data_IF_776732078899
#
_entry.id   IF_776732078899
#
_cell.length_a   1.000
_cell.length_b   1.000
_cell.length_c   1.000
_cell.angle_alpha   90.00
_cell.angle_beta   90.00
_cell.angle_gamma   90.00
#
_symmetry.space_group_name_H-M   'P 1'
#
loop_
_entity.id
_entity.type
_entity.pdbx_description
1 polymer ?
#
# COMPACT_ATOMS: atom_id res chain seq x y z
N UNK A 1 -69.88 21.46 -39.61
CA UNK A 1 -69.94 20.66 -38.78
C UNK A 1 -67.99 20.55 -39.62
N UNK A 2 -67.51 21.06 -38.72
CA UNK A 2 -66.27 21.21 -38.85
C UNK A 2 -65.43 21.20 -37.47
N UNK A 3 -64.96 19.84 -37.19
CA UNK A 3 -63.84 19.66 -36.14
C UNK A 3 -62.10 20.18 -36.59
N UNK A 4 -61.71 21.02 -35.81
CA UNK A 4 -60.20 21.43 -35.51
C UNK A 4 -59.66 20.27 -34.70
N UNK A 5 -58.50 19.45 -35.12
CA UNK A 5 -57.98 18.31 -34.39
C UNK A 5 -57.00 19.23 -33.77
N UNK A 6 -56.27 19.92 -33.02
CA UNK A 6 -55.06 20.37 -32.05
C UNK A 6 -54.23 19.29 -31.58
N UNK A 7 -53.45 18.82 -32.61
CA UNK A 7 -51.86 18.14 -32.02
C UNK A 7 -50.89 18.68 -30.89
N UNK A 8 -50.79 18.44 -29.69
CA UNK A 8 -49.96 18.63 -29.34
C UNK A 8 -48.61 17.82 -28.38
N UNK A 9 -47.67 18.78 -29.62
CA UNK A 9 -46.18 17.83 -29.38
C UNK A 9 -45.47 17.76 -28.32
N UNK A 10 -45.37 17.05 -27.53
CA UNK A 10 -44.55 17.17 -25.86
C UNK A 10 -42.87 16.50 -26.41
N UNK A 11 -42.21 17.81 -26.34
CA UNK A 11 -40.74 17.68 -26.79
C UNK A 11 -40.29 17.08 -24.88
N UNK A 12 -39.56 15.99 -25.35
CA UNK A 12 -38.62 15.27 -23.77
C UNK A 12 -37.44 15.83 -24.20
N UNK A 13 -36.97 16.64 -23.19
CA UNK A 13 -35.69 16.64 -23.27
C UNK A 13 -34.86 15.85 -22.91
N UNK A 14 -33.94 14.95 -22.96
CA UNK A 14 -32.65 14.24 -22.47
C UNK A 14 -31.48 14.64 -21.74
N UNK A 15 -32.18 14.99 -20.54
CA UNK A 15 -30.96 14.94 -19.80
C UNK A 15 -29.78 14.40 -19.81
N UNK A 16 -28.64 14.56 -20.71
CA UNK A 16 -27.40 13.50 -20.66
C UNK A 16 -26.55 14.02 -19.27
N UNK A 17 -26.79 13.01 -18.48
CA UNK A 17 -25.87 13.21 -17.25
C UNK A 17 -24.56 13.64 -17.55
N UNK A 18 -23.55 14.27 -17.10
CA UNK A 18 -22.44 14.47 -17.59
C UNK A 18 -22.04 12.75 -17.05
N UNK A 19 -21.28 12.42 -17.83
CA UNK A 19 -20.07 11.29 -16.85
C UNK A 19 -19.17 11.86 -16.24
N UNK A 20 -18.88 11.16 -14.85
CA UNK A 20 -18.39 11.77 -13.81
C UNK A 20 -16.92 12.04 -14.84
N UNK A 21 -16.55 12.93 -14.31
CA UNK A 21 -15.17 13.48 -14.34
C UNK A 21 -14.37 12.67 -13.42
N UNK A 22 -13.67 11.63 -14.00
CA UNK A 22 -11.56 11.59 -13.80
C UNK A 22 -11.37 12.41 -13.99
N UNK A 23 -11.34 13.18 -12.47
CA UNK A 23 -10.40 14.10 -12.30
C UNK A 23 -8.98 13.42 -13.20
N UNK A 24 -8.39 14.13 -14.16
CA UNK A 24 -6.72 13.74 -14.47
C UNK A 24 -6.20 13.83 -13.59
N UNK A 25 -5.34 12.93 -12.92
CA UNK A 25 -4.78 12.28 -11.90
C UNK A 25 -3.64 13.28 -12.57
N UNK A 26 -2.30 13.48 -11.74
CA UNK A 26 -1.42 14.61 -11.79
C UNK A 26 -0.32 13.51 -12.70
N UNK A 27 -0.08 13.54 -13.79
CA UNK A 27 1.04 12.59 -14.45
C UNK A 27 1.94 12.42 -14.57
N UNK A 28 2.95 11.78 -13.19
CA UNK A 28 4.45 11.82 -13.35
C UNK A 28 4.44 11.54 -14.52
N UNK A 29 6.13 11.34 -14.39
CA UNK A 29 7.08 10.65 -15.71
C UNK A 29 6.43 9.26 -15.57
N UNK A 30 7.10 8.51 -16.57
CA UNK A 30 6.70 7.15 -16.34
C UNK A 30 7.73 6.52 -15.85
N UNK A 31 9.37 6.96 -15.69
CA UNK A 31 10.15 6.78 -14.59
C UNK A 31 10.05 7.30 -13.10
N UNK A 32 9.06 8.20 -13.08
CA UNK A 32 8.47 8.00 -11.79
C UNK A 32 7.32 8.13 -10.68
N UNK A 33 6.81 7.28 -11.85
CA UNK A 33 5.34 6.25 -11.39
C UNK A 33 4.78 5.16 -11.09
N UNK A 34 4.87 5.05 -9.97
CA UNK A 34 4.38 3.68 -9.22
C UNK A 34 3.13 3.08 -9.78
N UNK A 35 2.36 2.18 -9.72
CA UNK A 35 1.47 1.04 -9.71
C UNK A 35 1.63 -0.13 -9.00
N UNK A 36 0.25 -0.78 -8.67
CA UNK A 36 0.17 -1.97 -8.41
C UNK A 36 -0.84 -2.48 -8.62
N UNK A 37 -0.68 -3.38 -9.96
CA UNK A 37 -2.81 -3.53 -10.04
C UNK A 37 -2.72 -5.58 -9.92
N UNK A 38 -1.30 -6.21 -9.32
CA UNK A 38 -1.70 -7.48 -9.07
C UNK A 38 -0.19 -7.84 -8.33
N UNK A 39 -0.02 -9.15 -8.10
CA UNK A 39 1.38 -9.48 -7.58
C UNK A 39 2.78 -9.84 -8.75
N UNK A 40 2.23 -9.67 -9.77
CA UNK A 40 2.61 -9.65 -11.09
C UNK A 40 2.56 -8.88 -12.44
N UNK A 41 2.01 -7.68 -11.82
CA UNK A 41 1.92 -6.29 -12.51
C UNK A 41 1.99 -5.41 -11.50
N UNK A 42 3.55 -4.90 -11.54
CA UNK A 42 3.49 -3.66 -10.60
C UNK A 42 4.64 -2.91 -10.66
N UNK A 43 5.10 -1.60 -10.05
CA UNK A 43 6.20 -0.44 -10.41
C UNK A 43 6.38 0.09 -9.29
N UNK A 44 7.37 -0.23 -8.46
CA UNK A 44 7.76 0.69 -7.57
C UNK A 44 9.28 1.79 -7.60
N UNK A 45 9.47 2.04 -6.64
CA UNK A 45 10.59 3.41 -6.91
C UNK A 45 12.09 2.38 -6.55
N UNK A 46 12.92 2.78 -6.76
CA UNK A 46 14.34 2.19 -6.64
C UNK A 46 15.57 3.25 -6.75
N UNK A 47 16.66 2.90 -6.22
CA UNK A 47 17.54 3.54 -6.30
C UNK A 47 18.29 3.82 -7.62
N UNK A 48 18.82 5.16 -8.54
CA UNK A 48 19.12 4.84 -9.90
C UNK A 48 20.57 4.05 -10.10
N UNK A 49 21.15 4.22 -9.24
CA UNK A 49 22.57 3.91 -9.38
C UNK A 49 22.49 2.59 -9.09
N UNK A 50 23.75 1.39 -8.65
CA UNK A 50 23.89 0.56 -8.26
C UNK A 50 24.78 0.47 -6.93
N UNK A 51 23.92 -0.50 -5.91
CA UNK A 51 24.04 -0.85 -4.59
C UNK A 51 24.17 0.35 -3.64
N UNK A 52 23.49 1.46 -4.03
CA UNK A 52 22.64 2.34 -2.91
C UNK A 52 22.04 1.68 -2.49
N UNK A 53 22.49 2.83 -0.95
CA UNK A 53 21.16 3.01 0.35
C UNK A 53 19.88 3.49 0.37
N UNK A 54 18.68 2.87 0.49
CA UNK A 54 17.71 3.64 -0.36
C UNK A 54 17.61 5.05 0.33
N UNK A 55 18.11 5.33 1.74
CA UNK A 55 18.27 7.22 2.37
C UNK A 55 19.13 7.50 1.16
N UNK A 56 20.41 7.21 0.80
CA UNK A 56 21.25 8.10 -0.23
C UNK A 56 20.66 8.10 -1.14
N UNK A 57 19.40 7.43 -1.89
CA UNK A 57 19.09 7.53 -3.04
C UNK A 57 18.13 8.94 -3.42
N UNK A 58 18.01 9.81 -2.10
CA UNK A 58 16.52 10.44 -1.41
C UNK A 58 17.32 11.90 -1.95
N UNK A 59 17.53 11.67 -2.83
CA UNK A 59 17.58 13.44 -3.57
C UNK A 59 17.73 13.62 -5.14
N UNK A 60 16.99 14.59 -5.88
CA UNK A 60 16.52 14.37 -7.18
C UNK A 60 17.18 13.95 -7.98
N UNK A 61 16.67 13.29 -8.57
CA UNK A 61 17.61 12.18 -9.77
C UNK A 61 18.50 10.72 -9.77
N UNK A 62 17.60 10.60 -7.82
CA UNK A 62 18.71 9.23 -7.21
C UNK A 62 17.87 8.28 -7.50
N UNK A 63 16.22 8.71 -8.06
CA UNK A 63 15.48 7.65 -7.60
C UNK A 63 15.36 7.03 -9.00
N UNK A 64 13.95 6.33 -9.71
CA UNK A 64 13.86 5.41 -10.60
C UNK A 64 12.55 4.65 -10.55
N UNK A 65 11.65 4.42 -11.25
CA UNK A 65 10.47 3.29 -10.95
C UNK A 65 11.47 2.42 -11.90
N UNK A 66 10.98 1.29 -11.27
CA UNK A 66 11.38 -0.25 -11.73
C UNK A 66 10.07 -0.68 -11.68
N UNK A 67 9.66 -2.10 -12.70
CA UNK A 67 8.55 -2.34 -12.53
C UNK A 67 8.85 -3.88 -13.13
N UNK A 68 7.81 -4.81 -12.37
CA UNK A 68 8.05 -6.19 -13.21
C UNK A 68 7.71 -6.09 -14.60
N UNK A 69 7.93 -7.21 -15.40
CA UNK A 69 7.48 -7.52 -17.06
C UNK A 69 6.61 -7.10 -17.49
N UNK A 70 5.48 -7.17 -16.59
CA UNK A 70 3.99 -7.14 -17.23
C UNK A 70 3.35 -5.93 -16.81
N UNK A 71 4.13 -4.95 -15.76
CA UNK A 71 4.20 -3.43 -15.51
C UNK A 71 4.62 -2.47 -16.23
N UNK A 72 5.89 -3.06 -16.80
CA UNK A 72 6.88 -2.74 -17.68
C UNK A 72 5.95 -1.79 -18.82
N UNK A 73 5.95 -0.77 -19.24
CA UNK A 73 5.18 0.30 -20.47
C UNK A 73 6.29 1.52 -21.07
N UNK A 74 7.34 1.64 -20.29
CA UNK A 74 8.23 2.88 -20.63
C UNK A 74 10.06 2.57 -20.79
N UNK A 75 10.42 2.68 -21.86
CA UNK A 75 11.94 2.62 -22.01
C UNK A 75 12.72 3.11 -20.58
N UNK A 76 11.96 4.04 -20.37
CA UNK A 76 12.75 4.83 -18.90
C UNK A 76 12.64 4.35 -18.03
N UNK A 77 11.89 3.29 -17.94
CA UNK A 77 11.62 2.25 -16.46
C UNK A 77 12.72 1.54 -16.92
N UNK A 78 13.26 0.93 -15.40
CA UNK A 78 14.12 -0.29 -14.91
C UNK A 78 13.13 -1.60 -14.84
N UNK A 79 13.66 -2.76 -15.35
CA UNK A 79 12.85 -4.62 -15.00
C UNK A 79 13.13 -4.55 -13.62
N UNK A 80 12.38 -5.00 -12.51
CA UNK A 80 12.10 -5.83 -11.66
C UNK A 80 12.91 -7.77 -12.24
N UNK A 81 13.65 -7.85 -11.84
CA UNK A 81 13.89 -9.28 -11.93
C UNK A 81 12.62 -10.37 -12.11
N UNK A 82 12.82 -11.37 -12.47
CA UNK A 82 12.24 -12.43 -12.02
C UNK A 82 12.58 -13.02 -10.80
N UNK A 83 11.53 -13.33 -9.61
CA UNK A 83 11.79 -14.20 -8.47
C UNK A 83 12.42 -12.48 -7.36
N UNK A 84 12.66 -11.45 -7.65
CA UNK A 84 12.49 -10.46 -6.87
C UNK A 84 11.72 -10.56 -5.87
N UNK A 85 9.92 -10.79 -6.16
CA UNK A 85 9.44 -10.80 -4.79
C UNK A 85 9.31 -12.44 -4.96
N UNK A 86 10.32 -12.89 -3.45
CA UNK A 86 9.72 -14.32 -3.15
C UNK A 86 8.81 -15.08 -2.89
N UNK A 87 8.07 -14.36 -2.23
CA UNK A 87 6.36 -14.41 -2.36
C UNK A 87 6.13 -12.52 -1.76
N UNK A 88 5.16 -12.52 -2.16
CA UNK A 88 4.39 -11.16 -2.29
C UNK A 88 2.69 -11.44 -1.98
N UNK A 89 2.13 -10.64 -1.43
CA UNK A 89 0.99 -10.74 -1.33
C UNK A 89 0.25 -9.61 -1.62
N UNK A 90 -0.70 -9.50 -2.44
CA UNK A 90 -1.43 -8.20 -3.10
C UNK A 90 -2.79 -8.09 -1.81
N UNK A 91 -2.82 -7.12 -2.29
CA UNK A 91 -4.85 -6.56 -1.74
C UNK A 91 -5.50 -5.57 -1.95
N UNK A 92 -6.45 -5.26 -1.84
CA UNK A 92 -6.87 -4.30 -2.57
C UNK A 92 -8.38 -3.85 -1.64
N UNK A 93 -9.02 -2.55 -1.74
CA UNK A 93 -10.14 -2.67 -0.77
C UNK A 93 -10.88 -1.21 -0.28
N UNK A 94 -11.31 -1.18 0.03
CA UNK A 94 -11.57 0.54 0.83
C UNK A 94 -10.99 0.68 2.21
N UNK A 95 -10.50 1.74 2.21
CA UNK A 95 -9.65 2.18 3.85
C UNK A 95 -11.05 2.82 4.38
N UNK A 96 -10.55 3.50 6.05
CA UNK A 96 -11.48 3.91 6.93
C UNK A 96 -12.49 5.02 6.40
N UNK A 97 -12.35 5.79 5.32
CA UNK A 97 -12.89 6.68 4.97
C UNK A 97 -13.67 6.45 3.08
N UNK A 98 -13.59 5.04 3.64
CA UNK A 98 -13.95 4.95 1.77
C UNK A 98 -13.08 4.61 0.61
N UNK A 99 -12.30 5.75 0.99
CA UNK A 99 -11.20 5.87 -0.12
C UNK A 99 -10.75 4.14 -0.18
N UNK A 100 -10.09 3.73 -1.89
CA UNK A 100 -9.87 3.04 -2.08
C UNK A 100 -8.43 2.92 -1.99
N UNK A 101 -7.61 1.42 -2.31
CA UNK A 101 -6.58 1.29 -1.96
C UNK A 101 -5.59 0.20 -2.52
N UNK A 102 -4.57 0.06 -2.91
CA UNK A 102 -4.29 -1.22 -3.55
C UNK A 102 -2.41 -1.62 -2.73
N UNK A 103 -2.33 -2.42 -2.13
CA UNK A 103 -0.88 -2.74 -1.74
C UNK A 103 -0.47 -4.39 -2.36
N UNK A 104 0.76 -4.19 -2.64
CA UNK A 104 1.93 -5.03 -2.37
C UNK A 104 3.16 -5.62 -1.29
N UNK A 105 2.86 -6.52 -0.58
CA UNK A 105 3.52 -6.32 0.77
C UNK A 105 4.29 -7.94 0.64
N UNK A 106 5.79 -8.06 0.51
CA UNK A 106 5.94 -9.98 0.93
C UNK A 106 7.21 -9.42 0.88
N UNK A 107 8.16 -10.48 0.65
CA UNK A 107 9.53 -10.85 0.99
C UNK A 107 10.23 -10.82 -0.29
N UNK A 108 11.26 -9.94 -0.28
CA UNK A 108 12.16 -9.77 -2.06
C UNK A 108 13.64 -10.50 -1.33
N UNK A 109 14.10 -10.75 -2.80
CA UNK A 109 15.33 -10.91 -3.09
C UNK A 109 16.59 -9.82 -3.27
N UNK A 110 16.56 -9.31 -2.70
CA UNK A 110 17.70 -7.79 -2.56
C UNK A 110 18.66 -7.88 -3.27
N UNK A 111 19.23 -9.21 -3.70
CA UNK A 111 20.20 -9.46 -4.21
C UNK A 111 20.07 -9.90 -5.99
N UNK A 112 18.99 -9.39 -6.27
CA UNK A 112 18.79 -9.63 -7.69
C UNK A 112 18.50 -9.02 -8.76
N UNK A 113 18.07 -7.44 -7.93
CA UNK A 113 17.96 -6.43 -8.36
C UNK A 113 19.50 -5.58 -7.75
N UNK A 114 20.27 -5.30 -8.69
CA UNK A 114 21.44 -5.02 -8.65
C UNK A 114 21.62 -3.15 -8.00
N UNK A 115 20.65 -2.56 -7.63
CA UNK A 115 20.48 -0.97 -7.67
C UNK A 115 20.29 -0.99 -5.59
N UNK A 116 19.88 -2.04 -5.55
CA UNK A 116 19.90 -2.42 -3.75
C UNK A 116 21.01 -2.62 -3.29
N UNK A 117 21.42 -2.25 -2.27
CA UNK A 117 22.18 -2.60 -1.45
C UNK A 117 21.57 -3.79 -0.14
N UNK A 118 22.28 -5.29 -0.18
CA UNK A 118 21.58 -6.02 0.58
C UNK A 118 21.76 -5.70 2.22
N UNK A 119 22.89 -5.24 2.16
CA UNK A 119 23.06 -4.57 3.92
C UNK A 119 22.45 -3.41 4.10
N UNK A 120 21.43 -3.14 3.28
CA UNK A 120 21.06 -1.79 3.90
C UNK A 120 19.72 -1.79 4.93
N UNK A 121 20.02 -0.68 5.52
CA UNK A 121 18.09 -1.24 6.40
C UNK A 121 17.03 -0.53 6.54
N UNK A 122 17.16 0.23 5.08
CA UNK A 122 15.91 0.45 4.29
C UNK A 122 15.63 1.46 4.05
N UNK A 123 14.65 2.62 3.53
CA UNK A 123 13.95 3.70 3.88
C UNK A 123 12.71 3.67 3.16
N UNK A 124 11.85 4.91 2.90
CA UNK A 124 10.81 4.99 2.83
C UNK A 124 10.66 5.98 1.52
N UNK A 125 9.81 5.99 0.35
CA UNK A 125 9.66 6.19 -0.76
C UNK A 125 7.75 6.78 -1.26
N UNK A 126 7.36 7.63 -0.93
CA UNK A 126 5.91 8.44 -0.37
C UNK A 126 6.17 9.65 -1.35
N UNK A 127 4.56 10.02 -2.13
CA UNK A 127 4.21 10.99 -2.67
C UNK A 127 4.04 12.24 -2.42
N UNK A 128 4.12 12.42 -0.62
CA UNK A 128 3.59 13.32 0.04
C UNK A 128 4.65 13.76 1.43
N UNK A 129 5.95 12.74 0.99
CA UNK A 129 6.86 13.44 2.15
C UNK A 129 7.77 14.44 1.75
N UNK A 130 9.26 14.50 2.10
CA UNK A 130 10.48 15.03 1.80
C UNK A 130 9.66 16.76 2.07
N UNK A 131 10.59 17.67 1.39
CA UNK A 131 10.76 18.76 1.47
C UNK A 131 9.66 19.87 1.06
N UNK A 132 8.60 20.33 1.88
CA UNK A 132 7.97 21.05 1.03
C UNK A 132 6.32 19.69 0.93
N UNK A 133 6.27 18.84 1.32
CA UNK A 133 5.20 17.90 1.08
C UNK A 133 4.96 17.34 -0.42
N UNK A 134 6.67 17.44 -1.01
CA UNK A 134 6.09 17.30 -2.63
C UNK A 134 6.30 15.63 -2.69
N UNK A 135 7.02 14.58 -2.10
CA UNK A 135 7.07 13.63 -2.37
C UNK A 135 8.72 13.34 -1.92
N UNK A 136 8.96 11.95 -1.96
CA UNK A 136 10.41 11.27 -2.56
C UNK A 136 10.21 10.12 -2.80
N UNK A 137 10.36 9.84 -4.13
CA UNK A 137 11.04 11.21 -5.12
C UNK A 137 9.83 12.32 -5.79
N UNK A 138 10.41 13.46 -5.69
CA UNK A 138 9.80 14.90 -5.95
C UNK A 138 8.52 14.37 -6.78
N UNK A 139 7.30 14.71 -7.04
CA UNK A 139 6.58 14.89 -7.76
C UNK A 139 6.41 13.41 -8.29
N UNK A 140 6.52 12.47 -7.67
CA UNK A 140 6.16 10.91 -7.84
C UNK A 140 4.81 10.56 -7.61
N UNK A 141 4.18 10.00 -8.00
CA UNK A 141 2.29 9.37 -8.35
C UNK A 141 2.44 7.92 -8.07
N UNK A 142 1.20 7.36 -7.62
CA UNK A 142 0.89 6.30 -8.12
C UNK A 142 -0.07 6.43 -9.24
N UNK A 143 0.06 5.04 -10.18
CA UNK A 143 -1.35 4.95 -11.22
C UNK A 143 -2.79 5.09 -10.77
N UNK A 144 -3.52 6.02 -10.45
CA UNK A 144 -4.78 5.35 -10.30
C UNK A 144 -5.22 5.96 -9.11
N UNK A 145 -4.20 6.78 -8.39
CA UNK A 145 -4.43 6.89 -7.10
C UNK A 145 -3.82 7.99 -6.53
N UNK A 146 -4.27 9.02 -5.46
CA UNK A 146 -4.05 10.23 -5.00
C UNK A 146 -2.70 10.01 -4.21
N UNK A 147 -2.40 9.11 -3.45
CA UNK A 147 -1.01 9.04 -2.55
C UNK A 147 -0.58 7.73 -2.36
N UNK A 148 0.67 7.62 -2.15
CA UNK A 148 1.24 6.54 -1.88
C UNK A 148 2.37 6.62 -0.78
N UNK A 149 2.83 5.19 -0.38
CA UNK A 149 3.77 5.04 0.50
C UNK A 149 4.32 3.60 0.05
N UNK A 150 5.70 3.30 -0.20
CA UNK A 150 6.72 2.15 -0.95
C UNK A 150 7.36 2.16 1.22
N UNK A 151 8.18 1.19 1.31
CA UNK A 151 9.05 0.91 2.02
C UNK A 151 10.29 -0.17 1.56
N UNK A 152 11.39 0.07 1.30
CA UNK A 152 11.88 -1.14 1.14
C UNK A 152 13.34 -1.60 2.13
N UNK A 153 13.24 -2.25 2.78
CA UNK A 153 14.49 -2.90 3.79
C UNK A 153 15.28 -4.77 3.41
N UNK A 154 16.18 -4.35 2.39
CA UNK A 154 16.92 -5.05 2.42
C UNK A 154 17.32 -5.71 2.97
N UNK A 155 18.48 -5.79 4.25
CA UNK A 155 18.75 -6.13 4.81
C UNK A 155 17.70 -6.88 5.85
N UNK A 156 16.63 -6.65 6.11
CA UNK A 156 14.59 -7.74 6.52
C UNK A 156 14.55 -7.99 5.40
N UNK A 157 15.18 -8.54 3.80
CA UNK A 157 14.43 -8.98 2.79
C UNK A 157 13.10 -8.82 2.83
N UNK A 158 12.43 -7.43 2.57
CA UNK A 158 11.54 -6.98 2.48
C UNK A 158 10.80 -5.87 2.35
N UNK A 159 9.90 -5.54 1.96
CA UNK A 159 8.99 -4.45 0.96
C UNK A 159 7.51 -4.69 1.18
N UNK A 160 7.36 -2.96 0.85
CA UNK A 160 5.79 -3.06 0.79
C UNK A 160 5.31 -1.81 0.41
N UNK A 161 4.79 -1.85 -0.95
CA UNK A 161 4.01 -0.63 -1.41
C UNK A 161 2.48 -0.69 -1.30
N UNK A 162 2.44 0.41 -1.45
CA UNK A 162 0.45 0.56 -1.03
C UNK A 162 0.48 2.04 -1.78
N UNK A 163 -0.92 1.91 -2.35
CA UNK A 163 -0.88 3.14 -2.94
C UNK A 163 -2.73 3.21 -2.71
N UNK A 164 -2.84 4.52 -2.49
CA UNK A 164 -4.44 5.12 -1.67
C UNK A 164 -5.14 6.12 -1.97
N UNK A 165 -6.78 6.30 -2.23
CA UNK A 165 -6.92 7.95 -2.37
C UNK A 165 -7.10 8.91 -1.17
N UNK A 166 -7.06 8.02 -0.40
CA UNK A 166 -7.13 8.55 1.33
C UNK A 166 -5.94 8.74 1.92
N UNK A 167 -4.92 10.07 2.07
CA UNK A 167 -3.92 9.71 2.86
C UNK A 167 -3.87 8.95 4.25
N UNK A 168 -5.15 9.29 4.44
CA UNK A 168 -4.79 8.47 6.08
C UNK A 168 -4.91 6.99 6.14
N UNK A 169 -4.62 6.27 4.86
CA UNK A 169 -4.15 4.97 4.55
C UNK A 169 -3.31 4.50 3.82
N UNK A 170 -2.48 5.90 3.51
CA UNK A 170 -0.76 5.28 3.23
C UNK A 170 -0.40 6.50 4.62
N UNK A 171 -0.28 6.14 5.38
CA UNK A 171 0.58 6.59 6.67
C UNK A 171 2.21 6.41 6.11
N UNK A 172 2.83 7.61 6.00
CA UNK A 172 4.18 7.68 5.76
C UNK A 172 4.87 7.64 7.47
N UNK A 173 4.45 7.49 8.30
CA UNK A 173 5.05 7.38 9.61
C UNK A 173 4.79 5.68 10.47
N UNK A 174 4.82 4.85 9.30
CA UNK A 174 4.70 3.75 9.48
C UNK A 174 5.69 2.76 8.82
N UNK A 175 6.53 2.20 9.50
CA UNK A 175 7.77 0.81 9.17
C UNK A 175 7.24 -0.02 8.51
N UNK A 176 7.53 -0.84 8.07
CA UNK A 176 6.66 -1.87 7.06
C UNK A 176 6.18 -2.87 7.67
N UNK A 177 6.54 -3.34 8.91
CA UNK A 177 5.88 -4.75 9.66
C UNK A 177 4.45 -3.98 10.17
N UNK A 178 4.43 -2.43 10.05
CA UNK A 178 3.05 -1.92 10.44
C UNK A 178 1.98 -2.27 9.40
N UNK A 179 2.83 -1.79 8.50
CA UNK A 179 1.78 -1.34 6.78
C UNK A 179 1.73 -3.14 6.44
N UNK A 180 1.88 -3.73 6.88
CA UNK A 180 2.01 -5.67 6.68
C UNK A 180 0.12 -5.89 7.47
N UNK A 181 0.11 -5.14 8.62
CA UNK A 181 -1.02 -5.61 9.57
C UNK A 181 -2.46 -4.61 9.28
N UNK A 182 -2.74 -4.21 8.23
CA UNK A 182 -3.89 -3.20 7.86
C UNK A 182 -4.81 -4.42 8.90
N UNK A 183 -5.70 -3.44 10.14
CA UNK A 183 -6.06 -3.73 11.01
C UNK A 183 -7.50 -4.14 10.98
N UNK A 184 -7.69 -4.21 9.99
CA UNK A 184 -9.37 -3.96 9.40
C UNK A 184 -9.98 -4.82 8.73
N UNK A 185 -9.32 -6.02 8.35
CA UNK A 185 -10.16 -7.10 8.22
C UNK A 185 -9.53 -8.53 9.21
N UNK A 186 -11.04 -9.36 9.48
CA UNK A 186 -10.76 -11.02 9.62
C UNK A 186 -10.10 -11.31 9.19
N UNK A 187 -9.49 -11.49 7.27
CA UNK A 187 -9.09 -11.91 6.68
C UNK A 187 -7.10 -11.66 6.74
N UNK A 188 -7.06 -10.82 7.74
CA UNK A 188 -5.43 -10.86 7.92
C UNK A 188 -5.09 -11.84 8.57
N UNK A 189 -5.86 -12.98 9.34
CA UNK A 189 -4.80 -13.78 9.46
C UNK A 189 -3.93 -14.98 8.79
N UNK A 190 -4.77 -15.24 7.23
CA UNK A 190 -4.12 -16.21 6.34
C UNK A 190 -3.14 -15.30 5.91
N UNK A 191 -3.32 -14.01 5.81
CA UNK A 191 -1.90 -13.53 4.89
C UNK A 191 -0.94 -13.09 6.38
N UNK A 192 -1.23 -13.22 7.80
CA UNK A 192 -0.08 -13.32 8.75
C UNK A 192 0.28 -14.92 8.07
N UNK A 193 -0.26 -15.85 8.79
CA UNK A 193 0.42 -17.37 8.18
C UNK A 193 1.25 -17.64 6.92
N UNK A 194 0.61 -16.37 6.13
CA UNK A 194 1.22 -17.02 4.68
C UNK A 194 2.64 -16.29 4.63
N UNK A 195 2.94 -14.87 5.57
CA UNK A 195 3.84 -14.37 5.36
C UNK A 195 4.94 -14.86 6.57
N UNK A 196 4.38 -15.35 7.69
CA UNK A 196 5.02 -15.78 8.75
C UNK A 196 5.95 -17.53 8.62
N UNK A 197 5.36 -17.93 7.82
CA UNK A 197 5.61 -19.23 6.99
C UNK A 197 6.83 -19.09 6.15
N UNK A 198 6.57 -18.68 5.05
CA UNK A 198 7.58 -18.10 4.30
C UNK A 198 8.65 -17.18 4.09
N UNK A 199 8.51 -16.15 5.37
CA UNK A 199 9.38 -14.96 5.48
C UNK A 199 9.98 -15.08 6.87
N UNK A 200 11.06 -15.84 7.35
CA UNK A 200 12.01 -16.15 8.46
C UNK A 200 12.08 -14.87 9.54
N UNK A 201 12.45 -14.02 8.89
CA UNK A 201 12.51 -12.48 9.44
C UNK A 201 11.28 -12.04 9.78
N UNK A 202 9.89 -11.78 9.21
CA UNK A 202 8.59 -11.64 9.67
C UNK A 202 8.60 -12.51 11.39
N UNK A 203 8.70 -13.84 11.29
CA UNK A 203 8.83 -14.49 12.85
C UNK A 203 9.30 -14.05 13.96
N UNK A 204 9.89 -13.29 13.64
CA UNK A 204 10.84 -12.21 14.93
C UNK A 204 9.90 -11.35 15.07
N UNK A 205 9.28 -10.59 14.62
CA UNK A 205 8.13 -9.15 14.69
C UNK A 205 7.36 -9.95 15.11
N UNK A 206 6.66 -11.00 14.61
CA UNK A 206 5.26 -12.06 15.21
C UNK A 206 5.63 -12.65 16.37
N UNK A 207 6.87 -13.11 16.53
CA UNK A 207 7.12 -13.25 18.17
C UNK A 207 6.66 -11.91 19.29
N UNK A 208 7.40 -11.24 18.78
CA UNK A 208 7.16 -9.93 20.02
C UNK A 208 5.67 -9.74 19.57
N UNK A 209 4.73 -9.53 18.58
CA UNK A 209 3.20 -9.40 18.76
C UNK A 209 2.39 -10.26 19.47
N UNK A 210 2.90 -11.75 19.23
CA UNK A 210 2.42 -13.14 19.49
C UNK A 210 2.40 -12.78 20.90
N UNK A 211 3.15 -12.48 21.46
CA UNK A 211 3.66 -12.13 23.09
C UNK A 211 2.80 -10.66 23.05
N UNK A 212 2.92 -9.97 22.76
CA UNK A 212 1.77 -8.49 22.60
C UNK A 212 0.57 -8.94 22.67
N UNK A 213 -0.03 -10.03 21.47
CA UNK A 213 -1.35 -10.41 21.84
C UNK A 213 -2.02 -11.47 22.72
N UNK A 214 -0.83 -12.25 23.01
CA UNK A 214 -1.53 -13.00 24.67
C UNK A 214 -1.41 -12.36 25.40
N UNK A 215 -0.43 -11.04 25.78
CA UNK A 215 -1.01 -10.31 27.22
C UNK A 215 -2.08 -9.38 27.34
N UNK A 216 -2.13 -9.11 25.62
CA UNK A 216 -3.99 -8.34 25.43
C UNK A 216 -4.93 -9.04 26.02
N UNK A 217 -4.90 -10.31 25.20
CA UNK A 217 -5.89 -11.04 25.79
C UNK A 217 -6.32 -11.99 26.57
N UNK A 218 -4.97 -12.07 27.73
CA UNK A 218 -4.97 -12.29 29.08
C UNK A 218 -5.34 -10.66 30.04
N UNK A 219 -4.80 -9.96 29.99
CA UNK A 219 -5.27 -8.56 30.24
C UNK A 219 -6.96 -8.35 30.47
N UNK A 220 -7.72 -8.40 29.59
CA UNK A 220 -8.89 -8.83 29.26
C UNK A 220 -9.47 -9.50 29.32
N UNK A 221 -9.04 -11.23 29.73
CA UNK A 221 -9.31 -12.18 30.40
C UNK A 221 -9.41 -12.35 32.17
N UNK A 222 -7.98 -11.02 32.27
CA UNK A 222 -7.74 -11.16 33.74
C UNK A 222 -8.99 -10.06 34.77
N UNK A 223 -8.90 -9.28 33.71
CA UNK A 223 -10.23 -8.04 33.91
C UNK A 223 -12.00 -8.63 34.21
N UNK A 224 -11.89 -9.17 33.28
CA UNK A 224 -13.37 -9.78 33.14
C UNK A 224 -13.60 -10.96 34.41
N UNK A 225 -12.64 -11.78 34.80
CA UNK A 225 -12.33 -12.23 35.75
C UNK A 225 -12.18 -11.62 36.98
N UNK A 226 -12.25 -10.65 37.55
CA UNK A 226 -11.73 -10.20 38.81
C UNK A 226 -13.21 -9.20 38.48
N UNK A 227 -13.86 -8.32 37.76
CA UNK A 227 -14.96 -7.85 37.62
C UNK A 227 -16.30 -9.11 38.40
N UNK A 228 -16.09 -9.89 37.92
CA UNK A 228 -17.11 -11.72 38.12
C UNK A 228 -16.97 -11.54 39.92
N UNK A 229 -15.44 -11.49 40.35
CA UNK A 229 -15.49 -12.16 41.47
C UNK A 229 -15.71 -11.02 42.83
N UNK A 230 -15.93 -10.10 42.61
CA UNK A 230 -16.22 -9.16 43.24
C UNK A 230 -18.02 -8.52 43.62
N UNK A 231 -18.95 -8.97 42.49
CA UNK A 231 -20.15 -9.04 42.61
C UNK A 231 -20.86 -10.10 43.31
N UNK A 232 -20.51 -10.94 43.90
CA UNK A 232 -20.47 -12.23 44.55
C UNK A 232 -20.46 -12.24 46.14
N UNK A 233 -19.72 -11.40 46.81
CA UNK A 233 -19.26 -11.14 48.02
C UNK A 233 -20.01 -9.87 48.76
N UNK A 234 -21.04 -9.59 48.49
CA UNK A 234 -21.59 -8.62 49.34
C UNK A 234 -23.59 -8.94 49.32
N UNK A 235 -24.09 -10.30 49.65
CA UNK A 235 -25.50 -10.69 50.05
C UNK A 235 -25.63 -11.76 51.33
N UNK A 236 -24.99 -11.85 52.33
CA UNK A 236 -24.49 -12.07 53.37
C UNK A 236 -24.61 -11.42 54.86
#
# INVERSE_FOLDING_TARGET
MRSAILLLSVLSAVLASPAGLDALQPRAAADNTVSVKSADNFCMIMPRNPHTNIGDSEHPGGMKTYCSASGHYDSSQGLIPGGFWRKAAFKTGSGKNGGRYAQLTGCINPGLLDRLNPRDGGGQYDSSGGAGGRGNPQGSACLGYNHYVELVEPSSSRACIRCCDDPADCPTNKGASESFLSPYTLRGIELILILLYHCPQIRKAARLLSQAIITVEAYHFLDFAWSRTTHTRTME
#
